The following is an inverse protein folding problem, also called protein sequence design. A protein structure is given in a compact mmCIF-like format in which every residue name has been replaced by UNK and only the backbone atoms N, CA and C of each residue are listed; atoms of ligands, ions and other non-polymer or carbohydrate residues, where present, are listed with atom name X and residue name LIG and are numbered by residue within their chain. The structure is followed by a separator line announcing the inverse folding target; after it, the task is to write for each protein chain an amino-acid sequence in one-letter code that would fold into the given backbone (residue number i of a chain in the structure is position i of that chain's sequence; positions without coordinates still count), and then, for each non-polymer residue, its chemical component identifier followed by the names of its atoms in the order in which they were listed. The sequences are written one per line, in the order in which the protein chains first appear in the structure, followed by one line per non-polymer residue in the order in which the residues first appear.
data_IF_376145034359
#
_entry.id   IF_376145034359
#
_cell.length_a   1.000
_cell.length_b   1.000
_cell.length_c   1.000
_cell.angle_alpha   90.00
_cell.angle_beta   90.00
_cell.angle_gamma   90.00
#
_symmetry.space_group_name_H-M   'P 1'
#
loop_
_entity.id
_entity.type
_entity.pdbx_description
1 polymer ?
2 polymer ?
3 non-polymer ?
4 non-polymer ?
5 water ?
#
loop_
_entity_poly.entity_id
_entity_poly.type
_entity_poly.pdbx_seq_one_letter_code
_entity_poly.pdbx_strand_id
2 'polyribonucleotide' 'ACAC' ?
#
# COMPACT_ATOMS: atom_id res chain seq x y z
N UNK A 2 -1.16 14.44 2.20
CA UNK A 2 -0.45 13.94 1.03
C UNK A 2 -1.35 13.52 -0.12
N UNK A 3 -0.78 13.42 -1.31
CA UNK A 3 -1.54 13.02 -2.49
C UNK A 3 -1.71 11.49 -2.53
N UNK A 4 -2.90 11.02 -2.16
CA UNK A 4 -3.12 9.59 -1.96
C UNK A 4 -3.74 8.88 -3.16
N UNK A 5 -3.63 9.46 -4.34
CA UNK A 5 -4.15 8.83 -5.56
C UNK A 5 -3.03 8.45 -6.52
N UNK A 6 -1.79 8.72 -6.11
CA UNK A 6 -0.62 8.41 -6.93
C UNK A 6 -0.05 7.03 -6.61
N UNK A 7 0.18 6.22 -7.64
CA UNK A 7 0.67 4.86 -7.43
C UNK A 7 2.08 4.68 -7.94
N UNK A 8 2.79 3.84 -7.21
CA UNK A 8 4.08 3.32 -7.62
C UNK A 8 3.88 1.85 -7.97
N UNK A 9 4.41 1.42 -9.11
CA UNK A 9 4.29 0.04 -9.53
C UNK A 9 5.69 -0.57 -9.64
N UNK A 10 5.98 -1.61 -8.86
CA UNK A 10 7.31 -2.18 -8.83
C UNK A 10 7.38 -3.65 -9.21
N UNK A 11 8.59 -4.21 -9.14
CA UNK A 11 8.85 -5.61 -9.50
C UNK A 11 8.56 -5.89 -10.97
N UNK A 12 8.89 -4.94 -11.84
CA UNK A 12 8.60 -5.10 -13.27
C UNK A 12 9.78 -5.71 -14.01
N UNK A 13 9.51 -6.56 -15.00
CA UNK A 13 10.59 -7.11 -15.82
C UNK A 13 11.16 -6.01 -16.73
N UNK A 14 12.41 -6.20 -17.12
CA UNK A 14 13.17 -5.25 -17.93
C UNK A 14 12.37 -4.71 -19.12
N UNK A 15 11.58 -5.57 -19.75
CA UNK A 15 10.84 -5.15 -20.94
C UNK A 15 9.33 -5.04 -20.70
N UNK A 16 8.94 -4.70 -19.47
CA UNK A 16 7.56 -4.31 -19.21
C UNK A 16 7.26 -3.07 -20.04
N UNK A 17 6.11 -3.06 -20.69
CA UNK A 17 5.71 -1.93 -21.51
C UNK A 17 4.49 -1.28 -20.89
N UNK A 18 4.22 -0.02 -21.25
CA UNK A 18 2.98 0.58 -20.77
C UNK A 18 1.76 -0.26 -21.14
N UNK A 19 1.75 -0.85 -22.35
CA UNK A 19 0.61 -1.64 -22.80
C UNK A 19 0.33 -2.80 -21.86
N UNK A 20 1.38 -3.38 -21.27
CA UNK A 20 1.19 -4.44 -20.29
C UNK A 20 0.40 -3.93 -19.08
N UNK A 21 0.76 -2.75 -18.59
CA UNK A 21 0.12 -2.20 -17.39
C UNK A 21 -1.31 -1.76 -17.69
N UNK A 22 -1.51 -1.20 -18.89
CA UNK A 22 -2.85 -0.86 -19.36
C UNK A 22 -3.77 -2.06 -19.29
N UNK A 23 -3.26 -3.19 -19.79
CA UNK A 23 -4.03 -4.43 -19.82
C UNK A 23 -4.37 -4.89 -18.41
N UNK A 24 -3.39 -4.84 -17.52
CA UNK A 24 -3.62 -5.29 -16.15
C UNK A 24 -4.70 -4.45 -15.48
N UNK A 25 -4.59 -3.13 -15.63
CA UNK A 25 -5.54 -2.22 -15.00
C UNK A 25 -6.92 -2.30 -15.62
N UNK A 26 -6.96 -2.50 -16.94
CA UNK A 26 -8.22 -2.70 -17.64
C UNK A 26 -8.96 -3.88 -17.05
N UNK A 27 -8.29 -5.03 -16.99
CA UNK A 27 -8.93 -6.25 -16.52
C UNK A 27 -9.33 -6.20 -15.05
N UNK A 28 -8.64 -5.37 -14.26
CA UNK A 28 -8.99 -5.21 -12.85
C UNK A 28 -10.06 -4.14 -12.66
N UNK A 29 -10.49 -3.54 -13.77
CA UNK A 29 -11.49 -2.48 -13.77
C UNK A 29 -11.10 -1.27 -12.91
N UNK A 30 -9.82 -0.91 -12.96
CA UNK A 30 -9.30 0.29 -12.30
C UNK A 30 -9.05 1.41 -13.30
N UNK A 31 -9.80 2.51 -13.20
CA UNK A 31 -9.52 3.69 -14.03
C UNK A 31 -8.21 4.38 -13.63
N UNK A 32 -7.51 4.94 -14.61
CA UNK A 32 -6.36 5.78 -14.35
C UNK A 32 -6.64 7.17 -14.95
N UNK A 33 -6.05 8.21 -14.38
CA UNK A 33 -6.36 9.57 -14.80
C UNK A 33 -5.27 10.17 -15.70
N UNK A 34 -4.16 9.44 -15.84
CA UNK A 34 -3.07 9.85 -16.71
C UNK A 34 -2.38 8.62 -17.30
N UNK A 35 -1.34 8.83 -18.12
CA UNK A 35 -0.60 7.74 -18.75
C UNK A 35 0.29 7.02 -17.75
N UNK A 36 0.67 5.79 -18.06
CA UNK A 36 1.68 5.09 -17.27
C UNK A 36 3.06 5.63 -17.64
N UNK A 37 3.88 5.92 -16.64
CA UNK A 37 5.28 6.28 -16.87
C UNK A 37 6.19 5.13 -16.47
N UNK A 38 6.73 4.40 -17.44
CA UNK A 38 7.55 3.23 -17.13
C UNK A 38 9.04 3.56 -17.13
N UNK A 39 9.69 3.32 -16.00
CA UNK A 39 11.13 3.48 -15.89
C UNK A 39 11.79 2.12 -16.09
N UNK A 40 12.85 1.82 -15.34
CA UNK A 40 13.46 0.50 -15.44
C UNK A 40 13.20 -0.32 -14.19
N UNK A 41 12.24 -1.23 -14.27
CA UNK A 41 11.90 -2.09 -13.15
C UNK A 41 10.74 -1.57 -12.33
N UNK A 42 10.30 -0.35 -12.64
CA UNK A 42 9.19 0.25 -11.91
C UNK A 42 8.48 1.29 -12.76
N UNK A 43 7.35 1.77 -12.26
CA UNK A 43 6.55 2.69 -13.05
C UNK A 43 5.61 3.48 -12.15
N UNK A 44 5.01 4.52 -12.73
CA UNK A 44 4.09 5.38 -11.99
C UNK A 44 2.82 5.61 -12.80
N UNK A 45 1.71 5.79 -12.09
CA UNK A 45 0.45 6.13 -12.72
C UNK A 45 -0.42 6.74 -11.63
N UNK A 46 -1.30 7.67 -12.00
CA UNK A 46 -2.27 8.25 -11.06
C UNK A 46 -3.68 7.69 -11.29
N UNK A 47 -4.42 7.55 -10.19
CA UNK A 47 -5.82 7.18 -10.24
C UNK A 47 -6.68 8.43 -10.02
N UNK A 48 -7.95 8.40 -10.45
CA UNK A 48 -8.81 9.58 -10.28
C UNK A 48 -8.97 10.03 -8.82
N UNK A 49 -8.91 9.10 -7.87
CA UNK A 49 -8.99 9.47 -6.45
C UNK A 49 -8.38 8.39 -5.55
N UNK A 50 -8.27 8.70 -4.26
CA UNK A 50 -7.64 7.80 -3.30
C UNK A 50 -8.38 6.47 -3.15
N UNK A 51 -9.70 6.46 -3.36
CA UNK A 51 -10.45 5.22 -3.27
C UNK A 51 -10.06 4.25 -4.38
N UNK A 52 -9.91 4.76 -5.59
CA UNK A 52 -9.50 3.91 -6.71
C UNK A 52 -8.07 3.46 -6.52
N UNK A 53 -7.24 4.33 -5.97
CA UNK A 53 -5.84 4.00 -5.76
C UNK A 53 -5.71 2.87 -4.76
N UNK A 54 -6.50 2.94 -3.69
CA UNK A 54 -6.53 1.86 -2.69
C UNK A 54 -7.04 0.54 -3.28
N UNK A 55 -8.11 0.61 -4.07
CA UNK A 55 -8.66 -0.58 -4.72
C UNK A 55 -7.63 -1.23 -5.63
N UNK A 56 -6.81 -0.40 -6.27
CA UNK A 56 -5.75 -0.90 -7.14
C UNK A 56 -4.69 -1.67 -6.36
N UNK A 57 -4.24 -1.08 -5.26
CA UNK A 57 -3.29 -1.74 -4.37
C UNK A 57 -3.85 -3.08 -3.90
N UNK A 58 -5.09 -3.08 -3.45
CA UNK A 58 -5.69 -4.30 -2.91
C UNK A 58 -5.90 -5.38 -3.96
N UNK A 59 -6.33 -4.97 -5.14
CA UNK A 59 -6.64 -5.91 -6.20
C UNK A 59 -5.39 -6.44 -6.88
N UNK A 60 -4.35 -5.62 -6.99
CA UNK A 60 -3.25 -5.95 -7.90
C UNK A 60 -2.00 -6.40 -7.22
N UNK A 61 -1.69 -5.80 -6.07
CA UNK A 61 -0.35 -5.93 -5.53
C UNK A 61 -0.05 -7.37 -5.06
N UNK A 62 0.98 -7.97 -5.63
CA UNK A 62 1.35 -9.34 -5.33
C UNK A 62 0.41 -10.36 -5.94
N UNK A 63 -0.59 -9.89 -6.67
CA UNK A 63 -1.67 -10.77 -7.12
C UNK A 63 -1.72 -10.99 -8.64
N UNK A 64 -1.32 -10.00 -9.42
CA UNK A 64 -1.38 -10.13 -10.88
C UNK A 64 0.05 -10.19 -11.41
N UNK A 65 0.30 -11.07 -12.37
CA UNK A 65 1.64 -11.23 -12.93
C UNK A 65 1.85 -10.53 -14.28
N UNK A 66 3.06 -10.04 -14.48
CA UNK A 66 3.49 -9.56 -15.79
C UNK A 66 4.71 -10.37 -16.20
N UNK A 67 4.58 -11.14 -17.29
CA UNK A 67 5.64 -12.06 -17.70
C UNK A 67 6.03 -12.99 -16.54
N UNK A 68 5.02 -13.47 -15.82
CA UNK A 68 5.26 -14.38 -14.72
C UNK A 68 5.77 -13.76 -13.44
N UNK A 69 5.97 -12.44 -13.43
CA UNK A 69 6.39 -11.73 -12.21
C UNK A 69 5.23 -10.96 -11.60
N UNK A 70 4.93 -11.21 -10.32
CA UNK A 70 3.83 -10.52 -9.66
C UNK A 70 4.17 -9.04 -9.45
N UNK A 71 3.29 -8.15 -9.89
CA UNK A 71 3.57 -6.73 -9.77
C UNK A 71 3.33 -6.26 -8.35
N UNK A 72 4.12 -5.28 -7.94
CA UNK A 72 3.89 -4.57 -6.69
C UNK A 72 3.19 -3.26 -6.99
N UNK A 73 2.14 -2.96 -6.24
CA UNK A 73 1.43 -1.69 -6.40
C UNK A 73 1.28 -1.05 -5.02
N UNK A 74 1.80 0.17 -4.88
CA UNK A 74 1.84 0.85 -3.58
C UNK A 74 1.54 2.34 -3.78
N UNK A 75 1.16 3.03 -2.70
CA UNK A 75 1.13 4.50 -2.73
C UNK A 75 2.50 5.00 -3.13
N UNK A 76 2.56 5.92 -4.10
CA UNK A 76 3.82 6.59 -4.41
C UNK A 76 4.15 7.55 -3.28
N UNK A 77 5.30 7.35 -2.65
CA UNK A 77 5.75 8.20 -1.55
C UNK A 77 7.25 8.49 -1.73
N UNK A 78 7.59 9.78 -1.95
CA UNK A 78 9.00 10.19 -2.07
C UNK A 78 9.76 9.94 -0.77
N UNK A 79 11.04 9.59 -0.87
CA UNK A 79 11.82 9.17 0.30
C UNK A 79 11.75 10.15 1.48
N UNK A 80 11.75 11.44 1.17
CA UNK A 80 11.72 12.48 2.20
C UNK A 80 10.39 12.50 2.94
N UNK A 81 9.37 11.86 2.38
CA UNK A 81 8.05 11.83 3.04
C UNK A 81 7.77 10.48 3.69
N UNK A 82 8.75 9.58 3.64
CA UNK A 82 8.68 8.31 4.36
C UNK A 82 9.22 8.49 5.77
N UNK A 83 8.35 8.84 6.71
CA UNK A 83 8.80 9.17 8.05
C UNK A 83 8.03 8.39 9.09
N UNK A 84 6.89 8.95 9.52
CA UNK A 84 6.15 8.44 10.68
C UNK A 84 4.90 7.67 10.35
N UNK A 85 4.37 7.88 9.15
CA UNK A 85 3.02 7.43 8.85
C UNK A 85 2.99 6.17 7.97
N UNK A 86 2.09 5.26 8.33
CA UNK A 86 1.97 3.98 7.65
C UNK A 86 0.52 3.68 7.34
N UNK A 87 0.30 2.87 6.33
CA UNK A 87 -1.03 2.33 6.13
C UNK A 87 -0.94 0.81 6.25
N UNK A 88 -1.91 0.23 6.96
CA UNK A 88 -1.99 -1.21 7.20
C UNK A 88 -3.25 -1.73 6.58
N UNK A 89 -3.13 -2.73 5.73
CA UNK A 89 -4.31 -3.27 5.04
C UNK A 89 -4.38 -4.80 5.18
N UNK A 90 -5.48 -5.38 4.72
CA UNK A 90 -5.76 -6.82 4.88
C UNK A 90 -5.86 -7.20 6.37
N UNK A 91 -6.38 -6.29 7.18
CA UNK A 91 -6.66 -6.58 8.59
C UNK A 91 -7.93 -7.41 8.67
N UNK A 92 -7.90 -8.52 9.44
CA UNK A 92 -9.09 -9.37 9.63
C UNK A 92 -10.31 -8.54 10.00
N UNK A 93 -11.44 -8.80 9.33
CA UNK A 93 -12.64 -7.95 9.36
C UNK A 93 -13.09 -7.54 10.77
N UNK A 94 -13.45 -8.50 11.61
CA UNK A 94 -14.04 -8.17 12.90
C UNK A 94 -13.02 -8.18 14.03
N UNK A 95 -11.80 -7.76 13.71
CA UNK A 95 -10.75 -7.60 14.71
C UNK A 95 -11.05 -6.37 15.56
N UNK A 96 -10.61 -6.38 16.82
CA UNK A 96 -10.88 -5.27 17.72
C UNK A 96 -9.59 -4.51 17.99
N UNK A 97 -9.72 -3.20 18.25
CA UNK A 97 -8.59 -2.28 18.46
C UNK A 97 -7.48 -2.83 19.34
N UNK A 98 -7.85 -3.37 20.50
CA UNK A 98 -6.88 -3.84 21.49
C UNK A 98 -5.88 -4.82 20.89
N UNK A 99 -6.37 -5.75 20.07
CA UNK A 99 -5.50 -6.75 19.46
C UNK A 99 -4.53 -6.09 18.48
N UNK A 100 -5.05 -5.22 17.61
CA UNK A 100 -4.21 -4.46 16.70
C UNK A 100 -3.26 -3.57 17.48
N UNK A 101 -3.81 -2.84 18.45
CA UNK A 101 -3.02 -1.94 19.27
C UNK A 101 -1.89 -2.67 19.99
N UNK A 102 -2.20 -3.85 20.50
CA UNK A 102 -1.20 -4.64 21.22
C UNK A 102 -0.05 -5.05 20.30
N UNK A 103 -0.28 -5.03 18.99
CA UNK A 103 0.80 -5.24 18.02
C UNK A 103 1.54 -3.93 17.77
N UNK A 104 0.78 -2.86 17.51
CA UNK A 104 1.38 -1.59 17.12
C UNK A 104 2.34 -1.03 18.15
N UNK A 105 2.00 -1.17 19.44
CA UNK A 105 2.79 -0.51 20.47
C UNK A 105 4.12 -1.19 20.73
N UNK A 106 4.34 -2.35 20.12
CA UNK A 106 5.62 -3.00 20.25
C UNK A 106 6.73 -2.22 19.56
N UNK A 107 6.37 -1.29 18.68
CA UNK A 107 7.39 -0.61 17.87
C UNK A 107 7.53 0.88 18.13
N UNK A 108 6.70 1.40 19.02
CA UNK A 108 6.82 2.78 19.45
C UNK A 108 5.54 3.33 20.05
N UNK A 109 5.40 4.66 20.04
CA UNK A 109 4.17 5.28 20.53
C UNK A 109 3.27 5.72 19.37
N UNK A 110 2.00 5.35 19.46
CA UNK A 110 1.03 5.62 18.42
C UNK A 110 0.35 6.96 18.63
N UNK A 111 0.88 8.00 17.98
CA UNK A 111 0.23 9.31 17.98
C UNK A 111 -1.20 9.26 17.41
N UNK A 112 -1.36 8.80 16.17
CA UNK A 112 -2.70 8.70 15.55
C UNK A 112 -2.99 7.33 14.93
N UNK A 113 -4.26 6.95 14.96
CA UNK A 113 -4.71 5.75 14.26
C UNK A 113 -6.17 5.90 13.82
N UNK A 114 -6.38 5.91 12.51
CA UNK A 114 -7.68 6.18 11.92
C UNK A 114 -8.06 5.12 10.90
N UNK A 115 -9.27 4.57 11.01
CA UNK A 115 -9.66 3.53 10.08
C UNK A 115 -10.07 4.15 8.75
N UNK A 116 -9.74 3.47 7.66
CA UNK A 116 -10.02 3.96 6.33
C UNK A 116 -11.25 3.25 5.78
N UNK A 117 -12.18 4.02 5.22
CA UNK A 117 -13.37 3.46 4.58
C UNK A 117 -13.01 2.58 3.40
N UNK A 118 -13.57 1.37 3.33
CA UNK A 118 -13.07 0.42 2.34
C UNK A 118 -14.17 -0.55 1.90
N UNK A 119 -14.22 -0.79 0.59
CA UNK A 119 -15.14 -1.74 -0.01
C UNK A 119 -14.98 -3.13 0.58
N UNK A 120 -13.74 -3.55 0.80
CA UNK A 120 -13.46 -4.94 1.14
C UNK A 120 -14.02 -5.32 2.50
N UNK A 121 -13.94 -6.61 2.79
CA UNK A 121 -14.36 -7.15 4.08
C UNK A 121 -13.26 -6.92 5.11
N UNK A 122 -12.01 -7.02 4.67
CA UNK A 122 -10.87 -6.68 5.50
C UNK A 122 -10.84 -5.18 5.79
N UNK A 123 -10.18 -4.81 6.88
CA UNK A 123 -10.08 -3.41 7.29
C UNK A 123 -8.78 -2.77 6.82
N UNK A 124 -8.71 -1.45 6.93
CA UNK A 124 -7.54 -0.67 6.56
C UNK A 124 -7.41 0.48 7.54
N UNK A 125 -6.23 0.67 8.12
CA UNK A 125 -6.01 1.84 8.97
C UNK A 125 -4.74 2.57 8.62
N UNK A 126 -4.78 3.89 8.83
CA UNK A 126 -3.57 4.69 8.78
C UNK A 126 -3.06 4.92 10.19
N UNK A 127 -1.74 4.85 10.34
CA UNK A 127 -1.13 4.97 11.65
C UNK A 127 0.01 5.97 11.63
N UNK A 128 0.06 6.83 12.64
CA UNK A 128 1.19 7.73 12.83
C UNK A 128 1.99 7.33 14.06
N UNK A 129 3.28 7.05 13.90
CA UNK A 129 4.14 6.81 15.06
C UNK A 129 4.84 8.11 15.49
N UNK A 130 5.73 8.02 16.47
CA UNK A 130 6.36 9.22 17.03
C UNK A 130 7.71 9.53 16.39
N UNK A 131 8.27 8.57 15.65
CA UNK A 131 9.52 8.82 14.97
C UNK A 131 9.70 7.96 13.74
N UNK A 132 10.67 8.35 12.93
CA UNK A 132 11.02 7.61 11.73
C UNK A 132 11.50 6.20 12.07
N UNK A 133 12.27 6.08 13.14
CA UNK A 133 12.83 4.79 13.52
C UNK A 133 11.74 3.81 13.95
N UNK A 134 10.73 4.32 14.65
CA UNK A 134 9.62 3.49 15.10
C UNK A 134 8.81 2.94 13.94
N UNK A 135 8.46 3.84 13.03
CA UNK A 135 7.67 3.48 11.88
C UNK A 135 8.40 2.43 11.04
N UNK A 136 9.71 2.60 10.86
CA UNK A 136 10.50 1.66 10.05
C UNK A 136 10.50 0.25 10.67
N UNK A 137 10.65 0.17 11.99
CA UNK A 137 10.64 -1.12 12.66
C UNK A 137 9.27 -1.75 12.55
N UNK A 138 8.23 -0.95 12.75
CA UNK A 138 6.87 -1.46 12.63
C UNK A 138 6.62 -2.00 11.22
N UNK A 139 7.09 -1.29 10.21
CA UNK A 139 6.91 -1.76 8.83
C UNK A 139 7.66 -3.08 8.63
N UNK A 140 8.91 -3.09 9.08
CA UNK A 140 9.76 -4.25 8.90
C UNK A 140 9.23 -5.51 9.58
N UNK A 141 8.66 -5.38 10.78
CA UNK A 141 8.16 -6.56 11.50
C UNK A 141 6.68 -6.90 11.27
N UNK A 142 5.87 -5.94 10.83
CA UNK A 142 4.44 -6.26 10.69
C UNK A 142 4.04 -6.54 9.25
N UNK A 143 4.80 -6.05 8.28
CA UNK A 143 4.48 -6.39 6.88
C UNK A 143 4.71 -7.88 6.68
N UNK A 144 3.68 -8.58 6.24
CA UNK A 144 3.81 -10.01 6.04
C UNK A 144 3.38 -10.82 7.25
N UNK A 145 3.14 -10.15 8.38
CA UNK A 145 2.78 -10.87 9.59
C UNK A 145 1.41 -11.52 9.44
N UNK A 146 1.32 -12.81 9.77
CA UNK A 146 0.05 -13.54 9.71
C UNK A 146 -0.73 -13.45 11.01
N UNK A 147 -1.94 -12.93 10.91
CA UNK A 147 -2.78 -12.67 12.07
C UNK A 147 -4.18 -13.20 11.82
N UNK A 148 -4.57 -14.22 12.58
CA UNK A 148 -5.87 -14.87 12.40
C UNK A 148 -6.09 -15.23 10.93
N UNK A 149 -5.04 -15.78 10.32
CA UNK A 149 -5.01 -16.23 8.93
C UNK A 149 -5.21 -15.14 7.87
N UNK A 150 -4.96 -13.89 8.24
CA UNK A 150 -4.79 -12.82 7.25
C UNK A 150 -3.36 -12.30 7.28
N UNK A 151 -2.78 -12.12 6.10
CA UNK A 151 -1.45 -11.55 5.98
C UNK A 151 -1.53 -10.02 5.98
N UNK A 152 -1.05 -9.40 7.05
CA UNK A 152 -1.02 -7.95 7.16
C UNK A 152 -0.07 -7.36 6.14
N UNK A 153 -0.47 -6.23 5.56
CA UNK A 153 0.33 -5.53 4.56
C UNK A 153 0.55 -4.11 5.07
N UNK A 154 1.80 -3.68 5.14
CA UNK A 154 2.12 -2.40 5.77
C UNK A 154 2.98 -1.62 4.82
N UNK A 155 2.68 -0.34 4.65
CA UNK A 155 3.48 0.50 3.76
C UNK A 155 3.42 1.96 4.18
N UNK A 156 4.39 2.73 3.71
CA UNK A 156 4.43 4.17 3.92
C UNK A 156 3.32 4.91 3.19
N UNK A 157 2.77 5.91 3.88
CA UNK A 157 1.98 6.94 3.23
C UNK A 157 2.70 8.26 3.52
N UNK A 158 2.38 9.33 2.77
CA UNK A 158 3.23 10.53 2.89
C UNK A 158 3.09 11.20 4.26
N UNK A 159 4.21 11.61 4.84
CA UNK A 159 4.21 12.35 6.10
C UNK A 159 4.56 13.82 5.81
N UNK A 160 3.55 14.68 5.92
CA UNK A 160 3.57 16.10 5.50
C UNK A 160 4.34 16.32 4.20
X LIG C 1 9.70 -1.99 -0.44
X LIG C 1 10.86 -2.50 -1.11
X LIG C 1 9.29 -0.69 -1.11
X LIG C 1 8.70 -1.01 -2.37
X LIG D 1 2.11 10.56 -12.25
X LIG D 1 2.77 10.79 -10.99
X LIG D 1 3.12 10.35 -13.37
X LIG D 1 2.48 9.66 -14.44
X LIG E 1 6.86 1.58 0.40
X LIG E 1 5.92 1.92 1.43
X LIG E 1 6.17 0.70 -0.64
X LIG E 1 6.82 0.81 -1.92
X LIG F 1 3.94 -14.78 11.40
X LIG F 1 3.65 -14.33 10.07
X LIG F 1 2.95 -15.86 11.83
X LIG F 1 2.00 -15.32 12.77
X LIG G 1 3.40 -5.82 0.27
X LIG G 1 3.00 -7.26 0.48
X LIG G 1 4.91 -5.72 0.19
X LIG G 1 2.77 -5.37 -1.03
X LIG G 1 2.89 -4.95 1.41
#
# INVERSE_FOLDING_TARGET
GGSMNKLYIGNLSENAAPSDLESIFKDAKIPVSGPFLVKTGYAFVDCPDESWALKAIEALSGKIELHGKPIEVEHSVPKRQRIRKLQIRNIPPHLQWEVLDSLLVQYGVVESCEQVNTDSETAVVNVTYSSKDQARQALDKLNGFQLENFTLKVAYIPDEMAAQHHHHHH
EDO C1 O1 C2 O2
EDO C1 O1 C2 O2
EDO C1 O1 C2 O2
EDO C1 O1 C2 O2
PO4 P O1 O2 O3 O4
#
